data_IF_658435355390
#
_entry.id   IF_658435355390
#
_cell.length_a   1.000
_cell.length_b   1.000
_cell.length_c   1.000
_cell.angle_alpha   90.00
_cell.angle_beta   90.00
_cell.angle_gamma   90.00
#
_symmetry.space_group_name_H-M   'P 1'
#
loop_
_entity.id
_entity.type
_entity.pdbx_description
1 polymer ?
#
# COMPACT_ATOMS: atom_id res chain seq x y z
N UNK A 1 1.02 -10.71 4.38
CA UNK A 1 -0.53 -10.50 4.35
C UNK A 1 -1.46 -10.35 5.49
N UNK A 2 -1.57 -11.52 6.28
CA UNK A 2 -2.35 -11.93 7.49
C UNK A 2 -2.93 -10.38 8.07
N UNK A 3 -1.69 -10.20 8.68
CA UNK A 3 -1.85 -9.13 9.76
C UNK A 3 -2.40 -7.63 9.17
N UNK A 4 -1.83 -7.40 7.61
CA UNK A 4 -2.62 -6.48 6.90
C UNK A 4 -3.88 -6.22 6.69
N UNK A 5 -4.66 -7.28 6.40
CA UNK A 5 -5.80 -7.67 6.11
C UNK A 5 -6.67 -7.62 7.60
N UNK A 6 -6.14 -8.24 8.86
CA UNK A 6 -6.74 -8.35 10.30
C UNK A 6 -6.74 -6.16 10.67
N UNK A 7 -5.76 -5.78 10.03
CA UNK A 7 -6.09 -4.46 10.71
C UNK A 7 -6.90 -3.54 9.67
N UNK A 8 -6.85 -4.21 8.59
CA UNK A 8 -7.80 -3.37 7.48
C UNK A 8 -9.09 -3.73 7.89
N UNK A 9 -9.68 -5.02 8.03
CA UNK A 9 -10.86 -5.64 8.57
C UNK A 9 -11.25 -4.52 9.60
N UNK A 10 -10.69 -4.11 10.52
CA UNK A 10 -10.76 -3.63 12.21
C UNK A 10 -11.04 -2.01 11.64
N UNK A 11 -10.16 -1.57 10.89
CA UNK A 11 -10.56 -0.06 10.47
C UNK A 11 -11.34 0.20 9.24
N UNK A 12 -12.34 -0.98 8.82
CA UNK A 12 -13.13 -0.95 7.70
C UNK A 12 -14.72 -0.49 8.83
N UNK A 13 -14.75 -1.51 9.83
CA UNK A 13 -15.99 -1.89 11.05
C UNK A 13 -15.86 -0.49 11.61
N UNK A 14 -14.77 0.11 12.24
CA UNK A 14 -14.80 1.32 13.05
C UNK A 14 -14.59 2.71 12.60
N UNK A 15 -13.89 2.75 11.63
CA UNK A 15 -13.58 3.84 10.80
C UNK A 15 -14.59 4.46 10.44
N UNK A 16 -14.39 6.04 10.08
CA UNK A 16 -15.68 7.70 9.92
C UNK A 16 -15.40 7.92 8.92
N UNK A 17 -16.36 8.85 8.44
CA UNK A 17 -16.08 9.82 7.11
C UNK A 17 -14.97 10.47 7.05
N UNK A 18 -14.31 10.94 8.37
CA UNK A 18 -13.10 11.68 8.43
C UNK A 18 -11.88 10.55 7.68
N UNK A 19 -11.80 9.28 8.44
CA UNK A 19 -10.99 8.25 7.91
C UNK A 19 -11.06 8.14 6.40
N UNK A 20 -12.40 7.91 6.04
CA UNK A 20 -12.53 8.02 4.44
C UNK A 20 -11.88 9.14 3.55
N UNK A 21 -11.71 10.34 3.89
CA UNK A 21 -11.36 11.16 3.37
C UNK A 21 -9.97 11.10 3.35
N UNK A 22 -9.03 10.67 4.61
CA UNK A 22 -8.23 10.39 4.50
C UNK A 22 -7.68 9.55 3.44
N UNK A 23 -8.32 8.74 3.29
CA UNK A 23 -8.08 7.69 2.38
C UNK A 23 -7.25 8.73 1.38
N UNK A 24 -8.98 8.84 0.73
CA UNK A 24 -9.08 9.47 -0.44
C UNK A 24 -7.93 10.84 -0.68
N UNK A 25 -7.47 11.47 0.27
CA UNK A 25 -6.39 12.52 0.54
C UNK A 25 -5.16 12.15 0.13
N UNK A 26 -4.93 10.87 0.84
CA UNK A 26 -3.63 10.03 0.50
C UNK A 26 -3.48 9.48 -0.70
N UNK A 27 -4.51 8.83 -1.42
CA UNK A 27 -4.71 8.00 -2.75
C UNK A 27 -4.27 9.30 -4.02
N UNK A 28 -5.14 10.33 -3.63
CA UNK A 28 -4.79 11.62 -4.36
C UNK A 28 -3.54 11.92 -4.53
N UNK A 29 -2.58 12.21 -3.58
CA UNK A 29 -1.30 12.67 -3.26
C UNK A 29 -0.12 11.23 -3.82
N UNK A 30 -0.83 10.29 -4.15
CA UNK A 30 0.13 9.05 -4.09
C UNK A 30 0.19 8.78 -5.99
N UNK A 31 -0.94 8.78 -6.18
CA UNK A 31 -1.34 9.25 -7.74
C UNK A 31 -0.85 10.08 -8.44
N UNK A 32 -0.21 11.44 -8.61
CA UNK A 32 0.14 12.49 -8.49
C UNK A 32 1.51 12.51 -8.22
N UNK A 33 1.87 11.76 -7.63
CA UNK A 33 3.41 11.68 -7.26
C UNK A 33 4.38 10.81 -8.41
N UNK A 34 5.18 10.84 -8.88
CA UNK A 34 6.06 10.06 -9.91
C UNK A 34 6.40 9.33 -9.25
N UNK A 35 6.66 8.06 -9.99
CA UNK A 35 7.04 6.98 -9.30
C UNK A 35 8.39 6.10 -8.82
N UNK A 36 8.95 7.01 -10.30
CA UNK A 36 10.63 6.88 -10.52
C UNK A 36 10.60 8.56 -10.69
N UNK A 37 12.31 8.67 -10.42
CA UNK A 37 13.18 10.29 -10.89
C UNK A 37 12.98 11.00 -11.72
N UNK A 38 12.53 11.56 -12.34
CA UNK A 38 12.42 11.93 -13.52
C UNK A 38 13.50 11.97 -14.61
N UNK A 39 14.84 12.09 -13.91
CA UNK A 39 16.18 12.26 -14.14
C UNK A 39 16.87 10.64 -14.53
N UNK A 40 16.04 9.86 -13.68
CA UNK A 40 16.69 8.15 -13.28
C UNK A 40 15.62 7.46 -12.90
N UNK A 41 14.80 6.54 -14.49
CA UNK A 41 13.91 5.55 -14.03
C UNK A 41 14.14 4.42 -13.43
N UNK A 42 15.38 4.23 -13.37
CA UNK A 42 15.99 2.76 -12.14
C UNK A 42 15.86 3.35 -11.10
N UNK A 43 15.44 4.33 -10.37
CA UNK A 43 15.34 4.77 -8.91
C UNK A 43 14.10 5.82 -8.45
N UNK A 44 13.52 4.97 -7.41
CA UNK A 44 12.60 5.09 -7.06
C UNK A 44 12.38 6.81 -6.60
N UNK A 45 11.88 7.46 -7.15
CA UNK A 45 11.49 9.28 -6.15
C UNK A 45 11.30 8.88 -4.73
N UNK A 46 12.26 9.39 -3.84
CA UNK A 46 11.60 9.45 -2.52
C UNK A 46 10.14 9.75 -1.93
N UNK A 47 9.52 11.15 -2.60
CA UNK A 47 8.61 11.57 -2.30
C UNK A 47 7.24 10.52 -2.81
N UNK A 48 7.64 9.34 -3.60
CA UNK A 48 6.47 8.49 -3.87
C UNK A 48 6.75 7.31 -2.62
N UNK A 49 7.83 6.88 -2.64
CA UNK A 49 8.19 6.23 -1.31
C UNK A 49 7.08 6.47 -0.25
N UNK A 50 7.22 7.80 0.46
CA UNK A 50 6.94 8.45 1.49
C UNK A 50 4.98 8.47 1.02
N UNK A 51 4.67 8.52 0.17
CA UNK A 51 3.31 8.99 -0.72
C UNK A 51 2.30 7.48 0.02
N UNK A 52 3.36 6.24 -1.01
CA UNK A 52 2.93 5.02 -0.84
C UNK A 52 2.79 4.53 0.55
N UNK A 53 3.45 5.08 1.63
CA UNK A 53 4.00 4.48 3.38
C UNK A 53 2.54 5.26 4.03
N UNK A 54 2.25 6.70 3.57
CA UNK A 54 0.85 7.38 3.69
C UNK A 54 -0.46 6.73 3.34
N UNK A 55 -0.27 6.48 2.64
CA UNK A 55 -1.57 5.66 1.96
C UNK A 55 -1.84 4.37 2.43
N UNK A 56 -0.78 3.55 2.47
CA UNK A 56 -0.78 2.15 3.17
C UNK A 56 -1.28 1.94 4.64
N UNK A 57 -0.91 3.44 5.37
CA UNK A 57 -1.05 3.89 6.81
C UNK A 57 -2.64 3.98 7.06
N UNK A 58 -3.03 4.87 6.18
CA UNK A 58 -4.24 6.00 5.67
C UNK A 58 -5.38 4.40 5.71
N UNK A 59 -4.75 3.66 5.32
CA UNK A 59 -6.33 2.70 5.41
C UNK A 59 -6.62 1.90 6.12
N UNK A 60 -5.56 1.84 6.94
CA UNK A 60 -5.66 0.51 8.58
C UNK A 60 -6.00 1.87 9.75
N UNK A 61 -5.61 3.22 9.78
CA UNK A 61 -5.29 4.14 10.62
C UNK A 61 -6.19 4.17 11.76
N UNK A 62 -8.09 3.80 11.32
CA UNK A 62 -8.94 3.28 11.92
C UNK A 62 -9.27 1.95 12.74
N UNK A 63 -7.96 1.42 12.35
CA UNK A 63 -8.02 -0.36 13.11
C UNK A 63 -8.38 -0.43 15.00
N UNK A 64 -7.64 0.62 15.24
CA UNK A 64 -7.65 0.83 17.08
C UNK A 64 -7.33 -0.27 17.68
N UNK A 65 -6.51 -0.41 16.99
CA UNK A 65 -5.63 -1.67 18.29
C UNK A 65 -3.65 -1.27 18.05
N UNK A 66 -3.57 -0.38 18.93
CA UNK A 66 -2.18 0.28 18.94
C UNK A 66 -0.73 -0.95 18.39
N UNK A 67 -0.94 -2.17 18.99
CA UNK A 67 0.05 -2.80 19.17
C UNK A 67 -0.28 -3.83 17.43
N UNK A 68 -1.31 -4.28 16.85
CA UNK A 68 -1.40 -4.70 16.03
C UNK A 68 -1.03 -3.46 15.05
N UNK A 69 -1.26 -2.22 15.12
CA UNK A 69 -0.72 -1.23 14.18
C UNK A 69 0.73 -1.16 14.09
N UNK A 70 1.76 -1.27 15.63
CA UNK A 70 2.68 -0.99 15.53
C UNK A 70 3.30 -2.51 14.94
N UNK A 71 3.09 -3.65 15.06
CA UNK A 71 3.60 -5.38 14.34
C UNK A 71 3.24 -5.26 12.50
N UNK A 72 2.13 -4.04 12.18
CA UNK A 72 1.88 -3.89 10.48
C UNK A 72 2.79 -3.05 10.46
N UNK A 73 2.95 -1.78 11.28
CA UNK A 73 4.00 -1.07 10.70
C UNK A 73 5.49 -1.41 10.41
N UNK A 74 6.08 -2.17 11.48
CA UNK A 74 7.36 -2.90 11.38
C UNK A 74 7.46 -3.67 10.04
N UNK A 75 6.31 -4.75 9.71
CA UNK A 75 6.49 -5.51 8.76
C UNK A 75 6.42 -4.72 7.15
N UNK A 76 5.72 -3.47 7.16
CA UNK A 76 5.87 -2.61 6.18
C UNK A 76 6.76 -1.97 6.01
N UNK A 77 7.62 -1.61 6.84
CA UNK A 77 8.96 -1.32 6.72
C UNK A 77 10.57 -2.40 6.29
N UNK A 78 10.12 -3.61 6.65
CA UNK A 78 11.10 -4.29 6.42
C UNK A 78 10.75 -4.43 4.76
N UNK A 79 9.30 -4.83 4.58
CA UNK A 79 9.27 -4.64 3.04
C UNK A 79 9.41 -3.88 2.22
N UNK A 80 9.53 -2.70 2.36
CA UNK A 80 9.53 -1.51 1.78
C UNK A 80 11.16 -1.55 1.37
N UNK A 81 12.09 -1.35 2.07
CA UNK A 81 13.46 -2.06 2.22
C UNK A 81 13.97 -2.43 0.98
N UNK A 82 13.47 -4.14 0.49
CA UNK A 82 13.39 -4.68 -0.04
C UNK A 82 12.68 -4.35 -1.79
N UNK A 83 12.05 -3.68 -1.61
CA UNK A 83 10.76 -2.88 -3.03
C UNK A 83 11.89 -2.18 -3.36
N UNK A 84 12.55 -1.31 -2.30
CA UNK A 84 13.53 -0.05 -3.02
C UNK A 84 14.80 -0.27 -3.79
N UNK A 85 15.11 -2.01 -3.18
CA UNK A 85 16.45 -2.45 -4.33
C UNK A 85 15.85 -3.25 -4.89
N UNK A 86 14.38 -3.73 -5.39
CA UNK A 86 14.22 -4.53 -6.51
C UNK A 86 13.87 -3.64 -7.63
N UNK A 87 14.02 -2.37 -7.26
CA UNK A 87 13.24 -1.41 -8.64
C UNK A 87 14.37 -1.44 -9.93
N UNK A 88 15.47 -2.25 -9.73
CA UNK A 88 15.98 -2.18 -11.18
C UNK A 88 14.85 -3.30 -12.15
N UNK A 89 14.48 -4.17 -11.27
CA UNK A 89 14.28 -5.48 -11.76
C UNK A 89 12.46 -5.34 -12.17
N UNK A 90 11.76 -4.31 -11.97
CA UNK A 90 10.15 -4.59 -12.28
C UNK A 90 10.08 -3.58 -13.64
N UNK A 91 10.33 -5.14 -14.93
CA UNK A 91 9.73 -4.86 -16.06
C UNK A 91 8.93 -5.22 -16.73
N UNK A 92 8.15 -5.52 -15.50
CA UNK A 92 6.36 -6.04 -15.67
C UNK A 92 5.48 -4.87 -16.21
N UNK A 93 4.65 -4.77 -16.81
CA UNK A 93 3.27 -3.47 -17.12
C UNK A 93 2.73 -3.75 -15.56
N UNK A 94 2.95 -3.33 -14.91
CA UNK A 94 1.82 -3.63 -13.85
C UNK A 94 1.12 -1.92 -13.31
N UNK A 95 0.49 -2.36 -13.56
CA UNK A 95 -0.64 -0.79 -13.18
C UNK A 95 -0.64 -0.81 -11.49
N UNK A 96 0.20 -0.12 -10.86
CA UNK A 96 0.42 0.13 -9.36
C UNK A 96 -0.34 1.17 -8.68
N UNK A 97 -0.84 1.99 -9.97
CA UNK A 97 -1.67 2.88 -9.65
C UNK A 97 -3.46 2.39 -9.62
N UNK A 98 -3.94 1.83 -10.66
CA UNK A 98 -5.09 1.34 -10.30
C UNK A 98 -5.33 0.11 -9.11
N UNK A 99 -4.08 -0.63 -8.78
CA UNK A 99 -4.46 -1.38 -7.85
C UNK A 99 -4.39 -0.93 -6.73
N UNK A 100 -3.51 0.41 -6.18
CA UNK A 100 -4.27 1.37 -5.23
C UNK A 100 -5.73 1.72 -5.31
N UNK A 101 -6.14 2.23 -6.22
CA UNK A 101 -7.81 2.94 -6.54
C UNK A 101 -9.04 1.89 -6.01
N UNK A 102 -8.52 0.40 -7.05
CA UNK A 102 -9.35 -0.88 -6.36
C UNK A 102 -9.30 -1.23 -5.18
N UNK A 103 -8.16 -1.06 -4.23
CA UNK A 103 -8.14 -1.06 -2.64
C UNK A 103 -8.71 -0.14 -2.23
N UNK A 104 -8.78 0.85 -2.46
CA UNK A 104 -9.04 2.30 -1.84
C UNK A 104 -10.64 2.10 -2.05
N UNK A 105 -11.25 2.11 -3.22
CA UNK A 105 -12.74 1.98 -3.34
C UNK A 105 -12.96 0.61 -3.04
N UNK A 106 -12.66 -0.27 -2.84
CA UNK A 106 -13.17 -1.68 -1.88
C UNK A 106 -13.24 -1.05 -0.40
N UNK A 107 -12.30 -0.29 0.00
CA UNK A 107 -12.02 0.19 1.71
C UNK A 107 -13.35 1.17 1.74
N UNK A 108 -13.75 2.51 0.89
CA UNK A 108 -14.41 3.40 0.99
C UNK A 108 -15.95 2.55 1.27
N UNK A 109 -16.34 1.34 0.20
CA UNK A 109 -17.71 0.92 -0.03
C UNK A 109 -17.84 0.23 1.23
N UNK A 110 -16.98 -0.08 1.96
CA UNK A 110 -17.03 -1.15 3.25
C UNK A 110 -17.12 -2.49 2.93
N UNK A 111 -16.94 -3.34 1.51
CA UNK A 111 -16.32 -3.90 1.27
C UNK A 111 -15.44 -4.97 1.94
N UNK A 112 -15.38 -5.93 2.59
CA UNK A 112 -14.32 -6.24 3.33
C UNK A 112 -13.21 -7.67 2.36
N UNK A 113 -14.33 -7.94 1.96
CA UNK A 113 -14.23 -9.17 1.23
C UNK A 113 -13.04 -8.71 0.08
N UNK A 114 -13.95 -7.62 -0.74
CA UNK A 114 -13.13 -6.70 -1.88
C UNK A 114 -12.12 -6.30 -1.23
N UNK A 115 -11.66 -5.83 -0.31
CA UNK A 115 -10.70 -4.66 0.44
C UNK A 115 -9.34 -5.92 0.77
N UNK A 116 -9.77 -7.12 0.93
CA UNK A 116 -9.15 -8.13 1.93
C UNK A 116 -8.44 -8.79 0.48
N UNK A 117 -9.03 -9.00 -0.40
CA UNK A 117 -8.77 -9.58 -1.40
C UNK A 117 -7.76 -8.51 -2.33
N UNK A 118 -8.06 -7.25 -2.73
CA UNK A 118 -7.32 -6.14 -3.34
C UNK A 118 -6.20 -6.37 -3.00
N UNK A 119 -6.50 -6.07 -1.30
CA UNK A 119 -4.60 -6.02 -0.56
C UNK A 119 -3.89 -7.34 -0.42
N UNK A 120 -4.35 -8.74 -0.72
CA UNK A 120 -3.39 -9.53 -0.71
C UNK A 120 -3.10 -10.02 -1.84
N UNK A 121 -3.75 -9.67 -2.80
CA UNK A 121 -3.49 -9.66 -4.77
C UNK A 121 -1.89 -8.58 -4.61
N UNK A 122 -2.15 -7.32 -4.58
CA UNK A 122 -1.09 -6.13 -4.02
C UNK A 122 0.08 -6.68 -3.90
N UNK A 123 0.17 -7.34 -2.43
CA UNK A 123 1.12 -7.41 -1.56
C UNK A 123 1.65 -9.00 -2.12
N UNK A 124 1.08 -9.58 -2.83
CA UNK A 124 1.68 -11.14 -3.76
C UNK A 124 2.35 -10.79 -4.84
N UNK A 125 1.92 -10.10 -5.35
CA UNK A 125 2.58 -9.54 -7.18
C UNK A 125 3.45 -8.85 -6.56
N UNK A 126 3.81 -7.82 -5.03
CA UNK A 126 5.27 -6.98 -5.24
C UNK A 126 6.00 -8.11 -4.25
N UNK A 127 5.70 -8.71 -3.73
CA UNK A 127 6.34 -9.62 -3.28
C UNK A 127 7.05 -10.99 -4.04
N UNK A 128 6.42 -11.34 -5.58
CA UNK A 128 7.05 -11.99 -6.58
C UNK A 128 7.98 -10.77 -7.10
N UNK A 129 7.94 -10.16 -7.32
CA UNK A 129 8.78 -9.17 -8.44
C UNK A 129 10.02 -8.83 -7.21
N UNK A 130 9.99 -8.69 -5.63
CA UNK A 130 11.08 -8.54 -4.92
C UNK A 130 11.69 -9.99 -5.49
N UNK A 131 11.09 -10.82 -5.29
CA UNK A 131 12.11 -12.04 -4.75
C UNK A 131 12.54 -12.95 -6.11
N UNK A 132 12.00 -12.47 -6.99
CA UNK A 132 12.20 -12.91 -8.98
C UNK A 132 13.15 -12.02 -9.10
N UNK A 133 13.83 -10.61 -8.39
CA UNK A 133 14.49 -9.95 -8.66
C UNK A 133 15.82 -10.50 -8.16
N UNK A 134 15.50 -11.11 -7.26
CA UNK A 134 17.10 -11.48 -6.06
C UNK A 134 17.59 -12.37 -6.67
N UNK A 135 17.10 -13.24 -7.59
CA UNK A 135 17.67 -14.69 -8.29
C UNK A 135 18.39 -14.24 -9.26
#
# INVERSE_FOLDING_TARGET
>A
VRIEQECLKLAIEKGGLEWETDIVAALHRLSHTPYTMPDDPAVLDQRWVKAHREFHRALVSACDNRWLLRIRGQLYDQSERYRQLSVPLARAERDVAQEHRNIADAVIARDVARACAAIASHMWTTTQIVTTGLT
#
